data_IF_700175897144
#
_entry.id   IF_700175897144
#
_cell.length_a   1.000
_cell.length_b   1.000
_cell.length_c   1.000
_cell.angle_alpha   90.00
_cell.angle_beta   90.00
_cell.angle_gamma   90.00
#
_symmetry.space_group_name_H-M   'P 1'
#
loop_
_entity.id
_entity.type
_entity.pdbx_description
1 polymer ?
#
# COMPACT_ATOMS: atom_id res chain seq x y z
N UNK A 1 30.21 64.38 -12.05
CA UNK A 1 28.82 63.50 -11.73
C UNK A 1 29.21 62.16 -12.41
N UNK A 2 29.91 61.73 -13.60
CA UNK A 2 29.86 60.83 -14.29
C UNK A 2 30.45 59.43 -13.62
N UNK A 3 31.22 60.01 -12.84
CA UNK A 3 31.62 58.68 -11.79
C UNK A 3 30.83 58.46 -10.69
N UNK A 4 29.70 59.13 -10.02
CA UNK A 4 28.90 58.84 -9.20
C UNK A 4 27.58 58.08 -9.97
N UNK A 5 27.30 58.33 -11.22
CA UNK A 5 26.69 57.43 -11.68
C UNK A 5 27.04 55.91 -12.16
N UNK A 6 28.47 55.62 -12.28
CA UNK A 6 29.21 54.53 -12.88
C UNK A 6 29.22 53.48 -10.81
N UNK A 7 29.45 54.14 -9.98
CA UNK A 7 29.16 53.17 -9.12
C UNK A 7 27.96 53.15 -8.22
N UNK A 8 26.98 54.31 -8.87
CA UNK A 8 25.34 53.65 -8.58
C UNK A 8 24.97 52.23 -9.42
N UNK A 9 25.31 52.77 -10.66
CA UNK A 9 25.10 51.32 -11.71
C UNK A 9 25.61 50.11 -11.39
N UNK A 10 26.91 50.08 -11.02
CA UNK A 10 27.64 49.06 -10.37
C UNK A 10 27.05 48.29 -8.83
N UNK A 11 26.88 49.10 -8.12
CA UNK A 11 26.44 48.63 -6.80
C UNK A 11 24.77 48.62 -7.21
N UNK A 12 24.01 48.55 -7.80
CA UNK A 12 22.24 48.38 -8.38
C UNK A 12 23.05 46.94 -9.09
N UNK A 13 23.76 46.62 -10.01
CA UNK A 13 24.27 45.77 -10.63
C UNK A 13 24.20 44.16 -9.82
N UNK A 14 25.34 44.62 -8.62
CA UNK A 14 25.31 43.71 -7.42
C UNK A 14 24.34 43.55 -6.65
N UNK A 15 23.60 44.21 -6.35
CA UNK A 15 22.53 43.88 -5.79
C UNK A 15 21.37 43.30 -6.57
N UNK A 16 21.32 43.17 -7.56
CA UNK A 16 20.44 42.68 -8.47
C UNK A 16 21.25 40.89 -8.91
N UNK A 17 22.30 41.01 -8.78
CA UNK A 17 22.88 39.32 -8.68
C UNK A 17 23.38 38.78 -7.71
N UNK A 18 23.01 39.49 -6.38
CA UNK A 18 22.69 39.05 -5.17
C UNK A 18 21.58 38.51 -4.78
N UNK A 19 20.54 39.19 -5.58
CA UNK A 19 18.79 38.58 -5.33
C UNK A 19 18.46 37.71 -5.95
N UNK A 20 18.96 37.41 -7.53
CA UNK A 20 19.02 36.05 -8.25
C UNK A 20 19.42 34.95 -7.51
N UNK A 21 19.82 34.64 -6.20
CA UNK A 21 20.65 33.47 -5.54
C UNK A 21 19.26 32.64 -5.18
N UNK A 22 18.16 33.56 -4.79
CA UNK A 22 16.99 33.08 -4.08
C UNK A 22 15.48 33.05 -4.77
N UNK A 23 15.26 32.03 -5.54
CA UNK A 23 13.86 31.52 -5.56
C UNK A 23 13.94 30.00 -6.83
N UNK A 24 14.50 29.00 -5.98
CA UNK A 24 14.12 27.91 -6.50
C UNK A 24 12.97 27.41 -5.82
N UNK A 25 12.12 27.98 -6.55
CA UNK A 25 10.62 27.54 -5.78
C UNK A 25 10.38 26.14 -5.63
N UNK A 26 10.44 25.93 -4.38
CA UNK A 26 9.91 24.65 -3.32
C UNK A 26 8.66 24.19 -4.14
N UNK A 27 8.62 23.38 -5.38
CA UNK A 27 7.35 23.17 -5.81
C UNK A 27 7.60 21.34 -5.00
N UNK A 28 6.39 21.41 -4.14
CA UNK A 28 6.18 19.94 -3.57
C UNK A 28 5.37 19.19 -4.96
N UNK A 29 5.73 18.33 -5.52
CA UNK A 29 4.63 17.68 -5.91
C UNK A 29 4.09 16.58 -5.05
N UNK A 30 2.65 17.06 -4.77
CA UNK A 30 1.83 16.59 -4.18
C UNK A 30 1.50 14.96 -3.84
N UNK A 31 1.51 14.77 -4.82
CA UNK A 31 1.34 13.37 -5.35
C UNK A 31 1.34 13.54 -6.90
N UNK A 32 2.29 12.06 -7.42
CA UNK A 32 2.40 11.75 -8.65
C UNK A 32 2.49 10.65 -8.71
N UNK A 33 1.64 9.88 -9.73
CA UNK A 33 2.50 8.30 -10.06
C UNK A 33 2.46 8.31 -11.38
N UNK A 34 3.95 7.67 -11.66
CA UNK A 34 4.56 7.64 -12.73
C UNK A 34 4.79 6.06 -13.06
N UNK A 35 3.65 5.47 -13.51
CA UNK A 35 3.24 4.01 -13.89
C UNK A 35 3.50 3.72 -15.20
N UNK A 36 4.30 2.95 -15.82
CA UNK A 36 4.57 2.77 -16.98
C UNK A 36 4.75 1.03 -16.80
N UNK A 37 3.64 -0.13 -17.21
CA UNK A 37 3.81 -1.01 -16.87
C UNK A 37 2.60 -1.64 -15.93
N UNK A 38 1.08 -2.19 -16.65
CA UNK A 38 0.38 -2.92 -16.09
C UNK A 38 0.29 -3.83 -17.28
N UNK A 39 0.26 -5.06 -16.66
CA UNK A 39 -0.12 -6.01 -17.30
C UNK A 39 -1.68 -7.18 -16.61
N UNK A 40 -2.47 -7.92 -17.51
CA UNK A 40 -3.54 -8.93 -16.57
C UNK A 40 -3.46 -10.06 -17.73
N UNK A 41 -3.65 -11.33 -16.70
CA UNK A 41 -3.64 -12.65 -17.42
C UNK A 41 -4.68 -13.04 -17.14
N UNK A 42 -5.48 -13.28 -17.53
CA UNK A 42 -6.70 -14.10 -17.25
C UNK A 42 -6.88 -15.96 -17.59
N UNK A 43 -6.62 -16.81 -15.99
CA UNK A 43 -6.57 -18.17 -16.36
C UNK A 43 -7.65 -18.88 -16.73
N UNK A 44 -7.64 -20.13 -17.40
CA UNK A 44 -8.67 -20.98 -17.97
C UNK A 44 -9.85 -20.87 -16.81
N UNK A 45 -9.93 -20.42 -15.89
CA UNK A 45 -10.83 -20.99 -14.50
C UNK A 45 -11.71 -19.17 -13.99
N UNK A 46 -11.15 -18.05 -14.84
CA UNK A 46 -11.82 -17.80 -14.98
C UNK A 46 -11.44 -16.55 -13.93
N UNK A 47 -10.22 -16.72 -13.13
CA UNK A 47 -9.67 -15.85 -12.07
C UNK A 47 -8.33 -14.81 -13.15
N UNK A 48 -8.52 -13.67 -12.21
CA UNK A 48 -7.19 -12.72 -13.07
C UNK A 48 -6.18 -12.31 -12.38
N UNK A 49 -5.17 -12.74 -12.93
CA UNK A 49 -3.72 -11.95 -12.24
C UNK A 49 -3.38 -10.75 -13.16
N UNK A 50 -3.65 -9.35 -12.23
CA UNK A 50 -2.89 -8.02 -12.39
C UNK A 50 -2.03 -8.15 -11.42
N UNK A 51 -1.18 -7.67 -12.73
CA UNK A 51 0.36 -8.05 -12.01
C UNK A 51 1.71 -6.04 -13.07
N UNK A 52 2.27 -5.55 -12.56
CA UNK A 52 3.11 -4.73 -13.06
C UNK A 52 4.75 -5.76 -13.36
N UNK A 53 4.88 -5.53 -14.69
CA UNK A 53 6.30 -5.56 -15.20
C UNK A 53 7.07 -5.49 -15.20
N UNK A 54 8.80 -5.18 -14.49
CA UNK A 54 9.56 -4.46 -13.95
C UNK A 54 9.39 -3.06 -13.53
N UNK A 55 8.61 -3.42 -12.45
CA UNK A 55 8.39 -2.62 -11.16
C UNK A 55 9.19 -3.45 -9.98
N UNK A 56 10.05 -2.76 -9.23
CA UNK A 56 10.59 -2.97 -7.85
C UNK A 56 9.21 -3.08 -7.01
N UNK A 57 9.04 -4.14 -6.12
CA UNK A 57 8.51 -3.83 -4.53
C UNK A 57 8.84 -2.96 -3.81
N UNK A 58 7.96 -1.77 -3.16
CA UNK A 58 8.71 -0.43 -3.38
C UNK A 58 10.18 -0.07 -2.69
N UNK A 59 10.62 0.40 -3.36
CA UNK A 59 12.38 0.37 -3.59
C UNK A 59 11.92 2.38 -2.94
N UNK A 60 13.16 2.63 -1.43
CA UNK A 60 13.34 4.16 -1.56
C UNK A 60 14.42 4.75 -2.43
N UNK A 61 14.09 5.88 -3.17
CA UNK A 61 15.50 6.37 -3.96
C UNK A 61 15.40 7.72 -2.84
N UNK A 62 16.67 8.00 -2.40
CA UNK A 62 17.15 9.19 -1.66
C UNK A 62 18.24 10.06 -2.15
N UNK A 63 17.86 11.51 -2.22
CA UNK A 63 18.43 12.47 -2.34
C UNK A 63 18.71 13.28 -0.91
N UNK A 64 20.07 14.01 -0.82
CA UNK A 64 19.96 14.40 0.45
C UNK A 64 18.76 15.06 1.13
N UNK A 65 17.91 15.80 0.47
CA UNK A 65 17.06 16.67 0.81
C UNK A 65 15.12 15.81 0.72
N UNK A 66 15.05 14.65 -0.17
CA UNK A 66 14.17 13.89 -0.36
C UNK A 66 14.52 12.24 -0.57
N UNK A 67 13.13 12.09 0.26
CA UNK A 67 13.42 10.47 -0.21
C UNK A 67 12.03 10.27 -1.16
N UNK A 68 12.03 9.44 -2.21
CA UNK A 68 10.82 9.21 -3.07
C UNK A 68 10.50 7.63 -2.85
N UNK A 69 9.47 6.76 -2.56
CA UNK A 69 9.26 5.78 -2.63
C UNK A 69 8.24 5.51 -3.90
N UNK A 70 8.88 4.67 -4.87
CA UNK A 70 8.51 4.89 -6.19
C UNK A 70 8.21 2.82 -6.14
N UNK A 71 7.28 2.89 -6.67
CA UNK A 71 6.69 1.14 -6.88
C UNK A 71 5.34 0.82 -6.41
N UNK A 72 4.90 -0.37 -6.74
CA UNK A 72 3.29 -0.99 -6.89
C UNK A 72 3.20 -0.52 -5.21
N UNK A 73 2.10 -0.25 -4.83
CA UNK A 73 1.62 0.15 -3.79
C UNK A 73 0.56 -1.10 -3.39
N UNK A 74 1.12 -2.06 -2.78
CA UNK A 74 0.22 -3.07 -2.55
C UNK A 74 -0.53 -3.02 -1.38
N UNK A 75 -2.48 -2.59 -1.51
CA UNK A 75 -3.12 -3.37 -0.32
C UNK A 75 -2.93 -4.42 -0.02
N UNK A 76 -1.90 -4.73 1.17
CA UNK A 76 -2.32 -5.62 1.57
C UNK A 76 -3.45 -5.83 2.69
N UNK A 77 -4.74 -6.06 1.77
CA UNK A 77 -5.56 -7.06 2.93
C UNK A 77 -4.92 -7.33 4.05
N UNK A 78 -4.63 -6.90 5.43
CA UNK A 78 -4.57 -7.59 6.35
C UNK A 78 -5.47 -8.58 7.04
N UNK A 79 -4.48 -10.01 6.47
CA UNK A 79 -4.58 -11.20 6.59
C UNK A 79 -5.07 -11.57 7.69
N UNK A 80 -5.90 -11.22 8.45
CA UNK A 80 -5.95 -11.84 9.79
C UNK A 80 -6.57 -13.58 9.65
N UNK A 81 -5.85 -14.40 10.48
CA UNK A 81 -6.27 -15.61 10.41
C UNK A 81 -7.01 -15.76 11.45
N UNK A 82 -8.41 -17.02 10.73
CA UNK A 82 -10.10 -16.40 11.95
C UNK A 82 -10.71 -15.13 11.83
N UNK A 83 -10.24 -14.56 10.81
CA UNK A 83 -11.59 -13.21 10.47
C UNK A 83 -12.26 -13.68 9.44
N UNK A 84 -13.46 -14.71 9.20
CA UNK A 84 -13.82 -15.17 7.90
C UNK A 84 -14.81 -14.02 7.87
N UNK A 85 -15.39 -13.47 8.37
CA UNK A 85 -16.14 -12.27 8.27
C UNK A 85 -15.92 -10.92 7.99
N UNK A 86 -14.45 -10.75 8.02
CA UNK A 86 -13.96 -9.42 7.70
C UNK A 86 -14.19 -8.23 8.81
N UNK A 87 -14.76 -8.85 10.01
CA UNK A 87 -15.19 -7.91 10.98
C UNK A 87 -13.94 -7.21 11.46
N UNK A 88 -12.40 -7.83 11.35
CA UNK A 88 -11.16 -7.36 11.83
C UNK A 88 -10.80 -7.73 13.11
N UNK A 89 -11.62 -8.84 13.76
CA UNK A 89 -11.44 -10.01 14.97
C UNK A 89 -12.03 -11.08 14.60
N UNK A 90 -11.19 -12.31 15.04
CA UNK A 90 -11.39 -13.32 15.02
C UNK A 90 -11.96 -13.67 16.52
N UNK A 91 -13.39 -14.15 16.39
CA UNK A 91 -14.25 -14.59 17.28
C UNK A 91 -15.58 -15.63 16.86
N UNK A 92 -16.37 -15.79 18.38
CA UNK A 92 -17.51 -17.50 17.72
C UNK A 92 -17.83 -16.96 16.58
N UNK A 93 -18.29 -15.86 15.64
CA UNK A 93 -19.13 -15.60 14.83
C UNK A 93 -18.01 -15.61 13.25
N UNK A 94 -17.13 -15.82 13.73
CA UNK A 94 -16.03 -16.23 12.40
C UNK A 94 -15.94 -17.96 11.89
N UNK A 95 -16.36 -18.33 13.17
CA UNK A 95 -16.69 -19.97 13.34
C UNK A 95 -17.85 -20.04 12.31
N UNK A 96 -18.99 -19.51 13.39
CA UNK A 96 -20.49 -19.52 12.80
C UNK A 96 -20.35 -19.40 11.09
N UNK A 97 -19.43 -18.35 10.55
CA UNK A 97 -19.55 -18.17 9.42
C UNK A 97 -18.85 -18.87 8.15
N UNK A 98 -17.54 -19.58 9.07
CA UNK A 98 -17.15 -20.67 8.30
C UNK A 98 -17.89 -22.15 8.24
N UNK A 99 -18.71 -22.58 9.44
CA UNK A 99 -19.58 -23.63 9.10
C UNK A 99 -20.79 -23.40 8.18
N UNK A 100 -21.37 -21.98 8.33
CA UNK A 100 -22.24 -21.61 6.96
C UNK A 100 -21.70 -21.63 5.59
N UNK A 101 -20.70 -21.41 5.79
CA UNK A 101 -20.27 -21.43 4.43
C UNK A 101 -19.82 -23.11 3.86
N UNK A 102 -19.66 -24.04 4.22
CA UNK A 102 -19.22 -25.31 4.14
C UNK A 102 -20.35 -25.74 4.35
N UNK A 103 -21.10 -25.71 5.16
CA UNK A 103 -22.64 -27.01 5.33
C UNK A 103 -23.96 -25.92 4.45
N UNK A 104 -24.04 -24.72 4.75
CA UNK A 104 -25.33 -24.48 4.52
C UNK A 104 -24.97 -23.46 3.03
N UNK A 105 -24.40 -23.90 2.43
CA UNK A 105 -23.75 -22.94 1.26
C UNK A 105 -23.75 -21.18 1.33
N UNK A 106 -23.68 -20.46 2.49
CA UNK A 106 -23.28 -19.06 2.78
C UNK A 106 -22.36 -18.99 2.11
N UNK A 107 -22.23 -17.34 2.63
CA UNK A 107 -20.79 -16.54 1.58
C UNK A 107 -19.29 -16.84 2.05
N UNK A 108 -18.79 -17.54 1.07
CA UNK A 108 -17.57 -17.18 1.36
C UNK A 108 -16.36 -16.53 2.25
N UNK A 109 -15.64 -16.74 2.93
CA UNK A 109 -14.77 -15.59 3.99
C UNK A 109 -14.29 -14.88 3.30
N UNK A 110 -14.36 -13.91 3.56
CA UNK A 110 -13.53 -12.35 3.19
C UNK A 110 -12.44 -12.29 2.64
N UNK A 111 -11.17 -13.01 3.57
CA UNK A 111 -10.13 -13.10 2.68
C UNK A 111 -10.09 -14.67 2.76
N UNK A 112 -9.33 -15.37 2.11
CA UNK A 112 -9.15 -16.68 1.77
C UNK A 112 -8.18 -17.09 3.51
N UNK A 113 -7.21 -16.18 4.06
CA UNK A 113 -6.65 -16.64 4.99
C UNK A 113 -7.17 -16.39 6.26
N UNK A 114 -8.88 -15.49 6.19
CA UNK A 114 -9.78 -15.17 7.48
C UNK A 114 -10.77 -16.64 7.36
N UNK A 115 -10.79 -17.38 6.36
CA UNK A 115 -11.20 -18.69 6.24
C UNK A 115 -10.59 -20.01 6.80
N UNK A 116 -8.79 -19.83 6.60
CA UNK A 116 -7.73 -21.16 6.83
C UNK A 116 -7.20 -20.71 7.57
N UNK A 117 -8.14 -20.74 9.37
CA UNK A 117 -7.64 -20.47 10.43
C UNK A 117 -6.67 -21.42 10.80
N UNK A 118 -6.35 -22.93 10.14
CA UNK A 118 -5.23 -23.31 11.10
C UNK A 118 -4.19 -23.56 9.83
N UNK A 119 -4.13 -22.46 8.49
CA UNK A 119 -3.16 -22.31 8.07
C UNK A 119 -3.01 -23.28 7.04
N UNK A 120 -3.11 -24.15 6.53
CA UNK A 120 -3.03 -25.77 5.96
C UNK A 120 -3.53 -25.21 4.32
N UNK A 121 -4.21 -24.05 4.01
CA UNK A 121 -3.84 -23.81 2.83
C UNK A 121 -5.73 -24.05 2.44
N UNK A 122 -6.82 -24.85 3.11
CA UNK A 122 -7.90 -24.85 2.86
C UNK A 122 -8.97 -24.89 3.86
N UNK A 123 -9.81 -23.84 3.54
CA UNK A 123 -11.21 -23.63 4.33
C UNK A 123 -11.96 -24.82 4.22
N UNK A 124 -11.76 -25.15 5.39
CA UNK A 124 -12.70 -26.56 5.73
C UNK A 124 -13.00 -26.82 7.07
N UNK A 125 -13.76 -27.70 7.67
CA UNK A 125 -14.03 -28.17 8.85
C UNK A 125 -13.25 -28.03 9.86
N UNK A 126 -12.06 -28.21 9.80
CA UNK A 126 -10.22 -27.92 10.83
C UNK A 126 -10.58 -26.65 11.36
N UNK A 127 -10.63 -25.43 10.04
CA UNK A 127 -10.22 -24.15 10.63
C UNK A 127 -11.55 -23.74 11.83
N UNK A 128 -13.06 -24.18 11.54
CA UNK A 128 -13.74 -23.83 12.44
C UNK A 128 -13.69 -24.40 13.91
N UNK A 129 -13.01 -25.73 13.50
CA UNK A 129 -12.84 -26.42 15.04
C UNK A 129 -11.56 -25.75 15.81
N UNK A 130 -10.36 -25.49 14.59
CA UNK A 130 -9.38 -24.70 15.04
C UNK A 130 -9.63 -23.63 15.78
N UNK A 131 -9.85 -22.52 15.34
CA UNK A 131 -10.75 -21.25 15.81
C UNK A 131 -11.60 -21.22 16.77
N UNK A 132 -12.39 -22.59 16.91
CA UNK A 132 -13.34 -22.60 18.50
C UNK A 132 -12.31 -22.80 19.50
N UNK A 133 -11.19 -24.00 19.49
CA UNK A 133 -10.37 -24.39 20.52
C UNK A 133 -9.42 -23.02 20.83
N UNK A 134 -8.75 -22.29 19.71
CA UNK A 134 -8.38 -21.23 20.05
C UNK A 134 -8.70 -19.99 21.02
N UNK A 135 -9.88 -19.64 20.55
CA UNK A 135 -10.67 -18.84 21.30
C UNK A 135 -11.39 -19.17 22.89
N UNK A 136 -11.45 -20.36 23.00
CA UNK A 136 -11.55 -20.72 24.71
C UNK A 136 -10.48 -21.19 25.17
N UNK A 137 -9.22 -21.41 24.61
CA UNK A 137 -7.85 -21.97 25.05
C UNK A 137 -7.09 -20.72 25.35
N UNK A 138 -7.30 -19.81 24.81
CA UNK A 138 -6.80 -18.31 25.17
C UNK A 138 -7.29 -17.95 26.38
N UNK A 139 -5.58 -17.81 27.32
CA UNK A 139 -6.59 -17.10 28.60
C UNK A 139 -7.05 -15.70 28.83
#
# INVERSE_FOLDING_TARGET
MTKVRVIVRVALLIVVMLSSTLLGDDYTIKWHVVSTGGTQSTYSDGKTLHGTVVQTAIGTVSSSNYRVYQGFWQEFTSCRAGDADGSGNANISDAVYIISFIFLGGPEPVTACGGDADGNGFVNVSDAIWLIRYIFQSP
#
